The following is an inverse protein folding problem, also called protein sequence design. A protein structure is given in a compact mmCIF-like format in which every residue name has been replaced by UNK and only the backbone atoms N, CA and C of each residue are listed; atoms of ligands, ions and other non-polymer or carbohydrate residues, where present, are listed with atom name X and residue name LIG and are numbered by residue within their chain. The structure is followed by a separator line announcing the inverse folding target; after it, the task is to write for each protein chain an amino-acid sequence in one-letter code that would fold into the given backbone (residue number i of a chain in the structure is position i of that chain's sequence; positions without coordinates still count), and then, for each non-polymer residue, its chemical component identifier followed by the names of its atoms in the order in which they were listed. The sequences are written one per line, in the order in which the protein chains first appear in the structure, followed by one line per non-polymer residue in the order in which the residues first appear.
data_IF_490324928230
#
_entry.id   IF_490324928230
#
_cell.length_a   1.000
_cell.length_b   1.000
_cell.length_c   1.000
_cell.angle_alpha   90.00
_cell.angle_beta   90.00
_cell.angle_gamma   90.00
#
_symmetry.space_group_name_H-M   'P 1'
#
loop_
_entity.id
_entity.type
_entity.pdbx_description
1 polymer ?
#
# COMPACT_ATOMS: atom_id res chain seq x y z
N UNK A 1 -23.58 -17.52 14.79
CA UNK A 1 -22.93 -17.24 14.11
C UNK A 1 -24.23 -16.04 13.73
N UNK A 2 -25.42 -16.30 13.42
CA UNK A 2 -26.28 -15.52 13.36
C UNK A 2 -26.58 -14.28 14.22
N UNK A 3 -26.77 -14.72 15.14
CA UNK A 3 -27.02 -13.94 16.52
C UNK A 3 -25.61 -12.93 16.68
N UNK A 4 -24.38 -13.15 16.46
CA UNK A 4 -22.81 -12.60 16.53
C UNK A 4 -23.16 -11.54 14.79
N UNK A 5 -23.45 -11.73 14.17
CA UNK A 5 -23.43 -10.96 12.85
C UNK A 5 -24.51 -10.12 13.00
N UNK A 6 -25.89 -10.00 13.44
CA UNK A 6 -26.71 -9.08 13.85
C UNK A 6 -26.44 -8.26 14.89
N UNK A 7 -25.54 -8.73 15.63
CA UNK A 7 -25.05 -7.93 17.04
C UNK A 7 -23.72 -6.68 15.90
N UNK A 8 -23.23 -7.40 15.68
CA UNK A 8 -21.78 -6.74 14.87
C UNK A 8 -22.47 -5.39 13.63
N UNK A 9 -23.57 -6.05 13.08
CA UNK A 9 -24.50 -5.06 12.21
C UNK A 9 -25.33 -4.20 12.67
N UNK A 10 -25.73 -4.45 14.51
CA UNK A 10 -26.03 -3.02 14.92
C UNK A 10 -25.17 -2.14 15.69
N UNK A 11 -24.05 -2.57 15.74
CA UNK A 11 -22.86 -2.16 16.10
C UNK A 11 -22.16 -1.33 14.88
N UNK A 12 -22.33 -1.48 13.94
CA UNK A 12 -22.20 -1.00 12.69
C UNK A 12 -22.87 0.24 12.32
N UNK A 13 -24.08 -0.07 12.65
CA UNK A 13 -25.13 1.26 12.44
C UNK A 13 -25.50 2.38 13.58
N UNK A 14 -25.23 2.12 14.26
CA UNK A 14 -24.62 2.85 15.61
C UNK A 14 -23.67 3.62 15.25
N UNK A 15 -22.22 3.14 14.72
CA UNK A 15 -21.54 3.86 14.05
C UNK A 15 -21.83 4.99 12.82
N UNK A 16 -22.56 4.30 12.32
CA UNK A 16 -22.73 5.07 11.22
C UNK A 16 -23.90 6.31 11.35
N UNK A 17 -24.25 6.42 12.18
CA UNK A 17 -24.73 7.21 12.45
C UNK A 17 -23.76 8.83 12.98
N UNK A 18 -22.48 8.40 13.59
CA UNK A 18 -21.27 9.50 13.49
C UNK A 18 -20.71 9.95 12.02
N UNK A 19 -21.62 11.18 11.18
CA UNK A 19 -21.62 11.12 9.68
C UNK A 19 -20.37 12.15 9.78
N UNK A 20 -19.18 12.20 11.01
CA UNK A 20 -18.31 13.03 10.62
C UNK A 20 -17.09 12.67 10.06
N UNK A 21 -17.13 11.06 9.48
CA UNK A 21 -16.49 10.17 9.60
C UNK A 21 -16.56 8.88 7.99
N UNK A 22 -17.85 9.49 7.74
CA UNK A 22 -17.99 8.80 6.53
C UNK A 22 -17.49 9.08 5.34
N UNK A 23 -17.08 8.72 4.35
CA UNK A 23 -16.34 9.05 3.56
C UNK A 23 -17.22 7.75 1.98
N UNK A 24 -16.91 8.43 1.09
CA UNK A 24 -17.23 7.76 -0.31
C UNK A 24 -15.84 7.09 -0.93
N UNK A 25 -15.16 5.99 -1.17
CA UNK A 25 -14.23 5.65 -1.45
C UNK A 25 -14.48 4.58 -2.50
N UNK A 26 -13.37 4.85 -3.39
CA UNK A 26 -13.40 3.53 -4.67
C UNK A 26 -12.62 2.60 -4.48
N UNK A 27 -12.71 1.52 -4.79
CA UNK A 27 -12.10 0.38 -4.27
C UNK A 27 -11.58 -0.27 -5.92
N UNK A 28 -10.53 -0.72 -5.93
CA UNK A 28 -10.12 -1.37 -7.15
C UNK A 28 -10.97 -3.02 -7.12
N UNK A 29 -11.36 -3.26 -8.13
CA UNK A 29 -12.03 -4.57 -8.65
C UNK A 29 -10.57 -5.58 -8.14
N UNK A 30 -10.90 -6.57 -7.54
CA UNK A 30 -10.18 -7.56 -7.25
C UNK A 30 -11.64 -8.75 -6.98
N UNK A 31 -10.86 -10.28 -7.26
CA UNK A 31 -9.43 -10.44 -7.61
C UNK A 31 -9.66 -11.48 -8.75
N UNK A 32 -9.14 -11.64 -10.34
CA UNK A 32 -7.35 -10.58 -10.07
C UNK A 32 -7.95 -8.68 -10.03
N UNK A 33 -6.71 -8.42 -9.69
CA UNK A 33 -6.26 -6.85 -9.89
C UNK A 33 -7.17 -6.16 -11.48
N UNK A 34 -8.13 -5.22 -11.58
CA UNK A 34 -8.38 -4.63 -12.60
C UNK A 34 -8.28 -3.09 -12.90
N UNK A 35 -8.21 -2.82 -13.69
CA UNK A 35 -7.95 -1.16 -13.54
C UNK A 35 -9.67 -0.76 -13.78
N UNK A 36 -10.36 -1.58 -12.82
CA UNK A 36 -11.84 -0.86 -12.19
C UNK A 36 -12.03 -0.86 -10.82
N UNK A 37 -12.95 0.15 -10.68
CA UNK A 37 -13.10 0.75 -9.60
C UNK A 37 -14.93 0.87 -9.10
N UNK A 38 -15.13 0.64 -8.21
CA UNK A 38 -16.31 0.90 -7.09
C UNK A 38 -16.46 1.31 -5.97
N UNK A 39 -17.18 2.13 -6.08
CA UNK A 39 -17.29 2.80 -5.05
C UNK A 39 -18.02 2.71 -3.86
N UNK A 40 -17.91 2.61 -2.74
CA UNK A 40 -18.61 2.03 -1.48
C UNK A 40 -18.59 3.22 0.15
N UNK A 41 -19.45 3.02 0.42
CA UNK A 41 -19.50 4.09 1.67
C UNK A 41 -18.81 3.13 2.57
N UNK A 42 -17.57 4.10 3.22
CA UNK A 42 -16.98 3.45 4.46
C UNK A 42 -16.84 4.40 5.47
N UNK A 43 -16.24 4.02 6.99
CA UNK A 43 -16.16 4.91 7.86
C UNK A 43 -14.67 4.84 7.86
N UNK A 44 -13.95 6.00 8.00
CA UNK A 44 -12.36 5.96 7.92
C UNK A 44 -11.87 6.58 9.73
N UNK A 45 -10.88 6.10 9.64
CA UNK A 45 -10.21 6.27 10.98
C UNK A 45 -9.15 6.03 10.88
N UNK A 46 -8.18 7.49 11.89
CA UNK A 46 -6.38 7.15 11.58
C UNK A 46 -6.51 6.16 12.68
N UNK A 47 -4.89 5.36 12.00
CA UNK A 47 -4.57 4.10 12.63
C UNK A 47 -3.56 4.27 13.84
N UNK A 48 -4.20 4.37 15.30
CA UNK A 48 -3.75 4.41 16.60
C UNK A 48 -2.81 3.47 16.83
N UNK A 49 -1.84 2.98 16.21
CA UNK A 49 -0.49 1.98 16.75
C UNK A 49 0.52 2.75 17.09
N UNK A 50 0.48 2.31 18.11
CA UNK A 50 1.67 2.78 19.35
C UNK A 50 2.67 2.87 19.28
N UNK A 51 3.17 2.24 17.80
CA UNK A 51 4.58 2.04 17.39
C UNK A 51 4.50 2.51 16.18
N UNK A 52 3.64 3.67 15.47
CA UNK A 52 4.10 4.42 14.80
C UNK A 52 4.69 5.46 14.82
N UNK A 53 5.68 6.04 14.62
CA UNK A 53 6.92 6.60 15.23
C UNK A 53 5.92 8.53 14.85
N UNK A 54 5.74 9.00 15.74
CA UNK A 54 5.53 10.03 15.85
C UNK A 54 5.52 11.24 14.94
N UNK A 55 6.02 10.74 13.83
CA UNK A 55 6.44 11.61 12.51
C UNK A 55 5.79 11.16 11.28
N UNK A 56 4.77 10.02 11.57
CA UNK A 56 3.81 9.96 10.06
C UNK A 56 2.62 10.69 10.18
N UNK A 57 2.51 12.05 9.24
CA UNK A 57 1.15 12.55 8.93
C UNK A 57 0.27 11.21 9.23
N UNK A 58 -0.97 11.60 10.35
CA UNK A 58 -2.12 10.72 10.51
C UNK A 58 -2.80 10.37 9.50
N UNK A 59 -3.42 11.07 8.62
CA UNK A 59 -3.32 10.75 7.57
C UNK A 59 -3.29 10.13 6.59
N UNK A 60 -1.69 9.39 6.58
CA UNK A 60 -1.11 8.61 5.61
C UNK A 60 -1.59 6.92 6.02
N UNK A 61 -1.98 6.28 6.91
CA UNK A 61 -1.95 5.30 7.71
C UNK A 61 -3.92 5.58 7.85
N UNK A 62 -4.63 4.92 7.48
CA UNK A 62 -6.15 4.40 7.50
C UNK A 62 -6.61 3.06 8.00
N UNK A 63 -7.50 2.95 8.77
CA UNK A 63 -7.83 1.95 9.23
C UNK A 63 -9.68 2.06 8.61
N UNK A 64 -9.81 1.45 7.68
CA UNK A 64 -11.16 1.42 6.66
C UNK A 64 -12.03 0.70 6.99
N UNK A 65 -13.74 0.58 7.36
CA UNK A 65 -14.74 -0.21 7.84
C UNK A 65 -15.45 0.11 6.68
N UNK A 66 -16.15 -0.86 5.61
CA UNK A 66 -17.32 -1.25 5.00
C UNK A 66 -18.57 -1.01 6.16
N UNK A 67 -19.81 -0.18 5.85
CA UNK A 67 -20.87 -0.72 6.47
C UNK A 67 -22.00 -2.11 6.02
N UNK A 68 -21.45 -2.98 4.97
CA UNK A 68 -22.08 -4.44 4.61
C UNK A 68 -21.33 -5.38 4.99
N UNK A 69 -21.39 -6.03 5.70
CA UNK A 69 -20.64 -7.14 6.60
C UNK A 69 -20.27 -7.96 5.15
N UNK A 70 -21.41 -8.33 3.84
CA UNK A 70 -20.83 -8.99 2.91
C UNK A 70 -20.10 -8.68 2.03
N UNK A 71 -19.78 -7.45 2.59
CA UNK A 71 -18.02 -6.54 1.26
C UNK A 71 -17.72 -7.80 0.64
N UNK A 72 -17.31 -7.68 -0.19
CA UNK A 72 -16.06 -9.08 -0.64
C UNK A 72 -14.97 -8.59 -0.23
N UNK A 73 -14.02 -9.69 0.17
CA UNK A 73 -12.61 -9.82 0.89
C UNK A 73 -11.92 -8.83 0.04
N UNK A 74 -11.55 -8.15 1.17
CA UNK A 74 -9.85 -7.29 0.38
C UNK A 74 -8.91 -7.90 0.11
N UNK A 75 -8.24 -7.78 -0.38
CA UNK A 75 -6.79 -7.87 -0.42
C UNK A 75 -5.49 -7.62 -0.56
N UNK A 76 -4.71 -7.42 0.41
CA UNK A 76 -2.98 -6.79 0.36
C UNK A 76 -2.61 -6.46 -0.81
N UNK A 77 -2.46 -5.49 -1.35
CA UNK A 77 -1.99 -5.24 -2.51
C UNK A 77 -3.09 -4.34 -3.34
N UNK A 78 -4.11 -4.32 -2.83
CA UNK A 78 -5.19 -3.87 -3.71
C UNK A 78 -5.61 -2.46 -3.42
N UNK A 79 -5.48 -1.35 -4.26
CA UNK A 79 -5.57 -0.12 -4.36
C UNK A 79 -7.09 0.56 -3.77
N UNK A 80 -7.12 1.45 -3.43
CA UNK A 80 -8.09 2.49 -2.54
C UNK A 80 -7.78 3.91 -3.17
N UNK A 81 -9.12 4.21 -3.66
CA UNK A 81 -8.94 5.90 -4.31
C UNK A 81 -9.64 6.67 -3.07
N UNK A 82 -9.45 7.48 -2.07
CA UNK A 82 -10.17 8.29 -1.05
C UNK A 82 -9.40 9.91 -0.95
N UNK A 83 -10.54 10.58 -1.15
CA UNK A 83 -10.51 11.96 -0.83
C UNK A 83 -10.78 12.15 0.49
N UNK A 84 -9.84 12.57 1.21
CA UNK A 84 -10.17 13.42 2.50
C UNK A 84 -10.29 14.51 3.16
N UNK A 85 -10.17 15.59 1.82
CA UNK A 85 -10.03 17.02 2.08
C UNK A 85 -11.30 17.33 1.13
N UNK A 86 -11.69 16.48 0.40
CA UNK A 86 -13.20 16.52 -0.58
C UNK A 86 -12.25 17.35 -2.13
N UNK A 87 -11.33 17.07 -2.19
CA UNK A 87 -10.76 17.82 -3.31
C UNK A 87 -9.89 16.89 -4.19
N UNK A 88 -8.55 16.32 -3.48
CA UNK A 88 -7.72 15.71 -4.37
C UNK A 88 -8.47 14.25 -3.86
N UNK A 89 -8.09 13.49 -4.72
CA UNK A 89 -8.24 12.00 -4.52
C UNK A 89 -6.59 11.49 -4.57
N UNK A 90 -6.26 10.87 -3.55
CA UNK A 90 -5.21 10.02 -3.34
C UNK A 90 -5.27 8.55 -3.38
N UNK A 91 -3.69 8.07 -4.19
CA UNK A 91 -4.41 6.48 -3.92
C UNK A 91 -3.44 6.08 -3.11
N UNK A 92 -4.52 4.77 -2.30
CA UNK A 92 -3.83 4.23 -0.79
C UNK A 92 -3.40 2.70 -1.62
N UNK A 93 -3.14 2.15 -0.93
CA UNK A 93 -2.71 0.63 -0.72
C UNK A 93 -2.84 -0.47 0.23
N UNK A 94 -3.74 -1.49 0.43
CA UNK A 94 -4.11 -2.25 1.39
C UNK A 94 -2.46 -2.83 1.62
N UNK A 95 -2.06 -2.91 2.91
CA UNK A 95 -0.80 -3.26 3.49
C UNK A 95 -1.77 -4.68 4.89
N UNK A 96 -2.77 -4.36 5.26
CA UNK A 96 -2.93 -5.02 6.63
C UNK A 96 -4.48 -5.39 5.99
N UNK A 97 -4.57 -6.77 5.72
CA UNK A 97 -6.15 -7.41 5.41
C UNK A 97 -6.81 -7.60 6.77
N UNK A 98 -8.01 -8.00 5.90
CA UNK A 98 -9.23 -7.73 7.32
C UNK A 98 -8.87 -9.05 7.54
N UNK A 99 -9.24 -9.40 9.11
CA UNK A 99 -8.71 -10.64 9.82
C UNK A 99 -10.21 -11.10 9.93
N UNK A 100 -10.70 -12.95 9.12
CA UNK A 100 -11.86 -13.41 8.73
C UNK A 100 -12.38 -13.77 10.07
N UNK A 101 -11.26 -13.99 10.92
CA UNK A 101 -11.81 -14.72 12.62
C UNK A 101 -11.87 -13.57 13.35
N UNK A 102 -11.64 -12.20 13.28
CA UNK A 102 -12.04 -11.47 13.56
C UNK A 102 -13.72 -10.61 13.44
N UNK A 103 -14.23 -10.20 14.89
CA UNK A 103 -15.49 -10.03 14.71
C UNK A 103 -15.53 -8.49 13.94
N UNK A 104 -14.58 -7.65 13.61
CA UNK A 104 -14.64 -6.39 13.08
C UNK A 104 -14.15 -6.77 11.59
N UNK A 105 -14.96 -5.99 10.74
CA UNK A 105 -14.07 -6.10 8.96
C UNK A 105 -13.70 -5.30 9.11
N UNK A 106 -12.30 -4.20 9.69
CA UNK A 106 -11.73 -3.32 9.60
C UNK A 106 -10.49 -3.72 8.79
N UNK A 107 -9.94 -2.99 7.56
CA UNK A 107 -8.71 -3.32 7.31
C UNK A 107 -7.86 -1.82 6.84
N UNK A 108 -6.25 -2.47 7.00
CA UNK A 108 -5.41 -1.02 6.87
C UNK A 108 -5.03 -0.66 5.52
N UNK A 109 -4.74 0.37 5.15
CA UNK A 109 -4.61 1.00 4.00
C UNK A 109 -3.43 2.54 4.12
N UNK A 110 -2.21 2.63 3.42
CA UNK A 110 -1.28 3.41 3.85
C UNK A 110 -1.50 4.35 2.48
N UNK A 111 -0.80 5.29 2.47
CA UNK A 111 -0.89 6.10 1.33
C UNK A 111 0.01 5.96 0.33
N UNK A 112 -0.09 5.64 -0.88
CA UNK A 112 0.72 5.83 -1.72
C UNK A 112 1.85 6.75 -1.70
N UNK A 113 2.75 7.26 -1.23
CA UNK A 113 3.60 8.57 -1.23
C UNK A 113 4.83 8.55 -2.61
N UNK A 114 4.98 7.51 -3.35
CA UNK A 114 5.91 7.87 -4.56
C UNK A 114 5.10 6.46 -5.61
N UNK A 115 5.58 6.70 -7.15
CA UNK A 115 5.51 5.69 -8.01
C UNK A 115 6.86 5.15 -8.29
N UNK A 116 6.88 4.05 -8.80
CA UNK A 116 7.81 3.28 -8.99
C UNK A 116 7.75 3.35 -10.33
N UNK A 117 9.02 3.54 -11.00
CA UNK A 117 9.32 3.95 -12.55
C UNK A 117 10.02 3.46 -13.17
N UNK A 118 10.24 3.14 -13.91
CA UNK A 118 11.33 1.65 -14.91
C UNK A 118 11.08 1.72 -16.54
N UNK A 119 11.86 1.19 -17.23
CA UNK A 119 11.53 1.05 -18.29
C UNK A 119 11.35 -0.35 -18.94
N UNK A 120 10.11 -1.49 -19.09
CA UNK A 120 10.02 -2.69 -19.22
C UNK A 120 11.16 -2.91 -20.43
N UNK A 121 12.06 -4.04 -20.32
CA UNK A 121 13.23 -4.52 -21.08
C UNK A 121 12.15 -4.69 -22.19
N UNK A 122 11.30 -5.39 -22.71
CA UNK A 122 10.63 -5.83 -23.60
C UNK A 122 10.67 -5.07 -25.08
N UNK A 123 9.77 -3.96 -24.46
CA UNK A 123 9.39 -2.92 -25.37
C UNK A 123 9.70 -1.65 -25.44
N UNK A 124 10.44 -1.59 -24.15
CA UNK A 124 11.01 0.22 -23.85
C UNK A 124 9.85 1.34 -23.59
N UNK A 125 8.48 0.37 -22.97
CA UNK A 125 7.65 1.62 -22.21
C UNK A 125 8.25 1.33 -21.20
N UNK A 126 7.68 3.16 -20.52
CA UNK A 126 7.73 3.51 -19.13
C UNK A 126 6.84 2.63 -18.07
N UNK A 127 6.91 1.96 -17.49
CA UNK A 127 5.87 1.13 -16.46
C UNK A 127 5.78 2.50 -14.92
N UNK A 128 4.82 2.25 -14.73
CA UNK A 128 4.29 3.56 -13.37
C UNK A 128 3.58 2.79 -12.32
N UNK A 129 3.91 2.81 -11.43
CA UNK A 129 3.07 2.16 -10.28
C UNK A 129 3.18 2.88 -9.24
N UNK A 130 1.66 3.20 -8.24
CA UNK A 130 1.59 3.81 -7.45
C UNK A 130 2.30 2.89 -6.20
N UNK A 131 3.30 3.37 -5.57
CA UNK A 131 3.71 2.07 -4.52
C UNK A 131 3.84 3.69 -2.90
N UNK A 132 4.18 2.48 -1.57
CA UNK A 132 4.02 3.09 -0.40
C UNK A 132 5.65 2.85 -0.37
N UNK A 133 6.79 3.60 0.07
CA UNK A 133 8.19 3.98 0.20
C UNK A 133 8.21 4.28 2.16
N UNK A 134 8.92 3.37 2.82
CA UNK A 134 9.18 3.83 4.34
C UNK A 134 9.67 2.47 5.14
N UNK A 135 9.62 2.53 6.53
CA UNK A 135 10.20 1.74 6.94
C UNK A 135 9.14 0.09 6.82
N UNK A 136 9.44 -1.12 7.31
CA UNK A 136 8.32 -2.23 7.31
C UNK A 136 7.51 -1.95 8.20
N UNK A 137 6.36 -1.90 7.50
CA UNK A 137 4.94 -1.60 8.36
C UNK A 137 4.69 -3.25 9.50
N UNK A 138 5.11 -4.14 8.88
CA UNK A 138 4.82 -5.57 9.05
C UNK A 138 5.59 -6.07 10.58
N UNK A 139 7.06 -5.74 10.42
CA UNK A 139 8.08 -6.02 12.09
C UNK A 139 7.49 -5.24 13.07
N UNK A 140 6.94 -6.09 14.29
CA UNK A 140 6.85 -5.52 15.61
C UNK A 140 7.98 -4.89 16.46
N UNK A 141 8.98 -4.84 15.86
CA UNK A 141 10.59 -4.93 16.55
C UNK A 141 10.98 -3.70 15.02
N UNK A 142 10.35 -2.53 15.62
CA UNK A 142 10.67 -0.74 15.28
C UNK A 142 11.85 -0.61 16.18
N UNK A 143 12.64 -1.18 17.00
CA UNK A 143 13.14 -0.78 18.30
C UNK A 143 14.51 -0.14 17.45
N UNK A 144 14.62 -0.12 16.31
CA UNK A 144 16.03 0.41 15.58
C UNK A 144 15.61 1.94 15.07
N UNK A 145 14.33 2.01 15.08
CA UNK A 145 13.76 3.34 14.49
C UNK A 145 13.74 4.08 15.10
N UNK A 146 13.72 3.78 16.76
CA UNK A 146 13.91 4.84 17.69
C UNK A 146 14.89 5.98 18.26
N UNK A 147 16.14 5.19 17.68
CA UNK A 147 17.65 5.72 18.44
C UNK A 147 17.85 6.77 16.46
N UNK A 148 17.34 7.03 16.08
CA UNK A 148 17.49 7.90 14.50
C UNK A 148 18.74 8.10 14.53
N UNK A 149 19.74 6.56 14.68
CA UNK A 149 20.87 6.60 14.21
C UNK A 149 21.49 5.74 13.18
N UNK A 150 20.42 5.03 12.14
CA UNK A 150 20.83 4.21 11.13
C UNK A 150 20.94 5.14 9.87
N UNK A 151 23.00 5.30 9.43
CA UNK A 151 22.62 5.21 8.57
C UNK A 151 22.25 4.66 7.04
N UNK A 152 21.91 3.40 7.39
CA UNK A 152 21.58 2.45 6.49
C UNK A 152 20.23 1.89 6.72
N UNK A 153 19.15 2.60 7.32
CA UNK A 153 17.82 1.83 7.21
C UNK A 153 17.49 1.69 6.24
N UNK A 154 17.44 0.46 6.07
CA UNK A 154 16.64 -0.77 4.50
C UNK A 154 15.34 -0.30 4.61
N UNK A 155 14.94 0.89 3.51
CA UNK A 155 13.46 1.12 3.06
C UNK A 155 12.59 0.29 2.50
N UNK A 156 11.49 -0.18 2.03
CA UNK A 156 10.30 -1.27 1.98
C UNK A 156 9.57 -0.12 1.36
N UNK A 157 9.45 -0.58 -0.08
CA UNK A 157 8.39 -0.45 -0.92
C UNK A 157 7.52 -1.08 -0.95
N UNK A 158 6.25 -1.17 -0.70
CA UNK A 158 5.21 -1.94 -0.99
C UNK A 158 4.09 -1.45 -2.32
N UNK A 159 3.98 -2.60 -3.04
CA UNK A 159 3.39 -2.08 -4.85
C UNK A 159 2.76 -3.82 -4.73
N UNK A 160 1.56 -3.50 -5.45
CA UNK A 160 0.55 -4.34 -6.36
C UNK A 160 1.11 -5.41 -7.07
N UNK A 161 1.12 -6.81 -6.44
CA UNK A 161 1.55 -7.50 -7.84
C UNK A 161 0.60 -7.59 -8.59
N UNK A 162 1.74 -7.68 -10.09
CA UNK A 162 1.26 -8.01 -11.24
C UNK A 162 2.16 -8.25 -11.92
N UNK A 163 1.86 -8.42 -13.65
CA UNK A 163 2.80 -9.11 -14.25
C UNK A 163 4.34 -8.24 -14.31
N UNK A 164 4.09 -6.60 -14.25
CA UNK A 164 5.06 -6.00 -14.33
C UNK A 164 6.27 -6.14 -13.14
N UNK A 165 5.46 -6.12 -11.68
CA UNK A 165 5.96 -5.86 -10.35
C UNK A 165 6.43 -7.43 -10.26
N UNK A 166 6.01 -8.55 -10.53
CA UNK A 166 6.14 -9.87 -10.12
C UNK A 166 7.78 -9.95 -10.72
N UNK A 167 8.59 -9.11 -12.18
CA UNK A 167 9.11 -9.30 -13.14
C UNK A 167 10.23 -8.02 -12.29
N UNK A 168 10.25 -7.68 -11.70
CA UNK A 168 11.05 -7.16 -10.61
C UNK A 168 12.19 -7.67 -9.84
N UNK A 169 13.34 -7.59 -10.52
CA UNK A 169 14.93 -8.61 -10.24
C UNK A 169 15.54 -7.79 -8.95
N UNK A 170 16.50 -9.02 -8.09
CA UNK A 170 17.79 -7.79 -7.56
C UNK A 170 18.67 -7.01 -8.29
N UNK A 171 19.20 -6.10 -7.92
CA UNK A 171 19.91 -5.13 -8.37
C UNK A 171 18.92 -4.22 -9.36
N UNK A 172 17.59 -4.22 -9.80
CA UNK A 172 17.09 -3.37 -10.27
C UNK A 172 17.00 -2.21 -10.25
N UNK A 173 16.97 -0.94 -10.21
CA UNK A 173 17.36 0.26 -9.68
C UNK A 173 16.30 1.61 -9.97
N UNK A 174 15.58 2.04 -8.94
CA UNK A 174 14.53 3.09 -9.29
C UNK A 174 14.76 4.69 -8.45
N UNK A 175 14.51 5.59 -8.86
CA UNK A 175 15.04 6.72 -9.04
C UNK A 175 13.26 7.36 -8.24
N UNK A 176 13.56 7.81 -6.52
CA UNK A 176 13.05 8.71 -6.00
C UNK A 176 13.71 9.58 -5.35
N UNK A 177 12.32 10.65 -4.24
CA UNK A 177 12.82 11.57 -3.39
C UNK A 177 14.27 12.56 -4.07
N UNK A 178 13.83 13.62 -4.99
CA UNK A 178 15.28 14.65 -4.79
C UNK A 178 16.37 13.39 -6.12
N UNK A 179 15.53 12.84 -6.54
CA UNK A 179 16.43 12.18 -7.90
C UNK A 179 17.55 11.09 -7.23
N UNK A 180 17.39 10.83 -5.96
CA UNK A 180 18.30 9.58 -5.41
C UNK A 180 17.46 8.40 -5.94
N UNK A 181 18.94 7.58 -6.21
CA UNK A 181 18.68 6.10 -6.97
C UNK A 181 18.64 5.18 -5.60
N UNK A 182 17.75 3.87 -5.83
CA UNK A 182 18.03 3.00 -4.78
C UNK A 182 17.68 1.56 -5.43
N UNK A 183 18.75 1.09 -5.04
CA UNK A 183 18.72 -0.64 -5.68
C UNK A 183 18.14 -1.77 -4.69
N UNK A 184 17.32 -2.82 -5.24
CA UNK A 184 16.73 -4.09 -4.44
C UNK A 184 17.87 -4.79 -4.80
N UNK A 185 17.72 -4.68 -3.12
CA UNK A 185 18.48 -5.59 -2.42
C UNK A 185 17.71 -7.28 -2.21
N UNK A 186 16.50 -7.27 -1.89
CA UNK A 186 15.69 -8.09 -1.68
C UNK A 186 14.06 -7.71 -2.07
N UNK A 187 13.78 -9.33 -2.82
CA UNK A 187 12.25 -9.21 -3.24
C UNK A 187 11.82 -10.26 -2.40
N UNK A 188 10.19 -9.70 -2.12
CA UNK A 188 9.42 -10.79 -1.46
C UNK A 188 8.31 -10.82 -2.23
N UNK A 189 8.00 -11.51 -2.48
CA UNK A 189 6.51 -11.77 -3.84
C UNK A 189 5.53 -13.26 -3.18
N UNK A 190 6.15 -14.10 -2.55
CA UNK A 190 5.07 -15.00 -1.82
C UNK A 190 4.28 -15.01 -0.64
N UNK A 191 4.00 -13.74 -0.34
CA UNK A 191 2.87 -13.52 0.62
C UNK A 191 1.36 -13.41 -0.74
N UNK A 192 0.86 -14.74 -0.33
CA UNK A 192 -0.33 -14.69 -0.90
C UNK A 192 -1.51 -14.65 0.35
N UNK A 193 -2.75 -14.46 0.00
CA UNK A 193 -3.61 -13.78 0.62
C UNK A 193 -4.34 -15.49 0.76
N UNK A 194 -5.26 -15.40 1.95
CA UNK A 194 -6.25 -16.24 1.43
C UNK A 194 -7.06 -15.88 0.62
N UNK A 195 -7.19 -17.25 -0.12
CA UNK A 195 -8.31 -17.69 -0.89
C UNK A 195 -7.46 -16.98 -2.42
N UNK A 196 -6.16 -16.91 -2.44
CA UNK A 196 -5.35 -16.49 -3.94
C UNK A 196 -4.63 -17.29 -3.66
N UNK A 197 -4.15 -18.23 -5.20
CA UNK A 197 -3.02 -18.98 -5.62
C UNK A 197 -1.76 -17.99 -6.05
N UNK A 198 -2.05 -16.79 -5.85
CA UNK A 198 -0.93 -15.58 -6.84
C UNK A 198 -0.61 -14.72 -5.55
N UNK A 199 0.79 -14.24 -5.53
CA UNK A 199 1.06 -12.94 -4.83
C UNK A 199 -0.06 -12.05 -5.42
N UNK A 200 -0.74 -11.28 -4.06
CA UNK A 200 -1.34 -9.91 -4.31
C UNK A 200 -0.25 -8.66 -4.04
N UNK A 201 0.72 -8.64 -3.21
CA UNK A 201 1.92 -7.70 -3.11
C UNK A 201 2.99 -8.20 -3.21
N UNK A 202 3.84 -7.21 -3.80
CA UNK A 202 5.25 -7.36 -3.70
C UNK A 202 6.03 -6.56 -2.66
N UNK A 203 6.64 -7.28 -2.02
CA UNK A 203 7.73 -6.17 -1.32
C UNK A 203 9.02 -6.27 -1.41
N UNK A 204 9.55 -4.77 -1.90
CA UNK A 204 10.88 -4.69 -2.20
C UNK A 204 11.79 -4.05 -0.78
N UNK A 205 12.83 -4.99 -0.62
CA UNK A 205 13.66 -4.27 0.58
C UNK A 205 14.83 -3.65 -0.70
N UNK A 206 15.04 -2.06 -0.33
CA UNK A 206 15.88 -1.28 -1.00
C UNK A 206 17.07 -0.76 -0.07
N UNK A 207 17.94 -0.32 -0.89
CA UNK A 207 19.58 0.42 -0.27
C UNK A 207 19.75 1.77 -0.94
N UNK A 208 20.16 2.89 -0.92
CA UNK A 208 20.84 3.91 -1.66
C UNK A 208 21.81 3.09 -2.88
N UNK A 209 21.81 3.91 -3.64
CA UNK A 209 22.89 3.21 -4.84
C UNK A 209 23.35 4.96 -5.48
N UNK A 210 24.32 5.03 -6.11
CA UNK A 210 24.85 6.39 -6.67
C UNK A 210 24.46 6.51 -8.12
N UNK A 211 24.13 8.03 -8.09
CA UNK A 211 23.34 8.13 -10.08
C UNK A 211 24.78 7.78 -10.45
N UNK A 212 23.99 7.09 -11.70
CA UNK A 212 24.97 6.98 -12.82
C UNK A 212 24.82 7.47 -14.23
N UNK A 213 25.87 7.44 -14.74
CA UNK A 213 25.97 8.17 -15.96
C UNK A 213 24.79 7.90 -17.56
N UNK A 214 23.93 6.58 -17.01
CA UNK A 214 22.81 6.14 -17.98
C UNK A 214 21.53 6.40 -17.32
N UNK A 215 21.70 6.88 -15.92
CA UNK A 215 20.21 7.21 -15.36
C UNK A 215 19.86 8.85 -15.86
N UNK A 216 17.98 9.14 -16.24
CA UNK A 216 18.10 9.94 -16.67
C UNK A 216 16.89 10.55 -15.63
N UNK A 217 17.73 11.67 -15.09
CA UNK A 217 17.18 12.46 -14.06
C UNK A 217 15.85 13.54 -14.03
N UNK A 218 15.64 13.72 -15.41
CA UNK A 218 14.53 14.57 -15.85
C UNK A 218 12.74 13.86 -15.62
N UNK A 219 13.28 12.13 -16.35
CA UNK A 219 12.20 11.31 -15.79
C UNK A 219 12.19 10.50 -15.26
N UNK A 220 13.12 10.86 -14.27
CA UNK A 220 13.32 10.32 -12.63
C UNK A 220 13.32 8.53 -13.40
N UNK A 221 14.15 8.01 -14.14
CA UNK A 221 14.51 6.62 -14.45
C UNK A 221 15.97 6.32 -14.41
N UNK A 222 16.01 5.49 -13.49
CA UNK A 222 17.68 4.61 -13.71
C UNK A 222 17.82 3.63 -14.58
N UNK A 223 19.03 3.40 -15.14
CA UNK A 223 18.95 2.80 -15.95
C UNK A 223 18.34 2.88 -17.69
N UNK A 224 18.30 4.26 -17.82
CA UNK A 224 17.57 4.37 -19.31
C UNK A 224 18.54 4.60 -20.29
N UNK A 225 18.76 3.49 -20.92
CA UNK A 225 19.59 3.73 -22.28
C UNK A 225 18.58 4.11 -23.62
N UNK A 226 18.60 5.47 -23.69
CA UNK A 226 18.65 6.31 -24.91
C UNK A 226 18.73 5.61 -26.79
#
# INVERSE_FOLDING_TARGET
KEFYDELNQETINLLWDDTNRLYTIKEQVAYPFKNEWVEYEAWLSSVSDNNINTNKSVNDFISVLFKDNNHPFNHRGQYYKITLDGEHEETYICYDKMNVLSQTSDFKVVRCNQTLRWVDKTNGDIIEMPCYIGYDLSSTNNQYAKDGAIPNARLIIYVQANEQTMNIEINQRFMFMHKQCYKVEQVEDYETDQFCDNPTMVKLYIAYSPLLAVDNAELNLCDYYS
#
